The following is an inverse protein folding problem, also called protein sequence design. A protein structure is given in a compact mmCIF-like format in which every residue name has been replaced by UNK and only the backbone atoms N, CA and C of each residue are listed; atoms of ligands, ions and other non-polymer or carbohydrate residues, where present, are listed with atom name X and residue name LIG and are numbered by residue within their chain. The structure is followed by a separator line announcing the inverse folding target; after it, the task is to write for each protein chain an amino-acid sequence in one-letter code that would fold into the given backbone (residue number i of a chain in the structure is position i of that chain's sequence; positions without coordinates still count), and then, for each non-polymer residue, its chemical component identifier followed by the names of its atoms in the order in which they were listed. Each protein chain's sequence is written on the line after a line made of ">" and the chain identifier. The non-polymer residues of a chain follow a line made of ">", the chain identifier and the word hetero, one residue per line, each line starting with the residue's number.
data_IF_263177300183
#
_entry.id   IF_263177300183
#
_cell.length_a   1.000
_cell.length_b   1.000
_cell.length_c   1.000
_cell.angle_alpha   90.00
_cell.angle_beta   90.00
_cell.angle_gamma   90.00
#
_symmetry.space_group_name_H-M   'P 1'
#
loop_
_entity.id
_entity.type
_entity.pdbx_description
1 polymer ?
#
# COMPACT_ATOMS: atom_id res chain seq x y z
N UNK A 1 11.63 53.76 38.96
CA UNK A 1 11.50 53.30 37.31
C UNK A 1 11.76 52.19 36.68
N UNK A 2 11.16 51.32 37.42
CA UNK A 2 11.64 49.74 37.38
C UNK A 2 10.28 48.59 36.87
N UNK A 3 8.90 49.23 36.79
CA UNK A 3 7.64 48.44 36.30
C UNK A 3 7.22 48.91 35.07
N UNK A 4 7.66 49.43 34.10
CA UNK A 4 7.15 50.00 33.28
C UNK A 4 8.21 48.09 32.23
N UNK A 5 9.24 48.40 32.20
CA UNK A 5 10.05 47.27 31.48
C UNK A 5 9.38 45.96 31.45
N UNK A 6 9.31 45.35 32.57
CA UNK A 6 8.60 43.72 32.74
C UNK A 6 6.68 43.34 31.99
N UNK A 7 6.33 44.46 31.84
CA UNK A 7 4.95 44.41 31.17
C UNK A 7 5.33 44.26 29.78
N UNK A 8 6.86 44.80 29.38
CA UNK A 8 6.96 44.25 27.66
C UNK A 8 7.44 43.58 27.21
N UNK A 9 8.25 42.91 28.38
CA UNK A 9 8.42 41.51 28.16
C UNK A 9 7.89 40.42 28.12
N UNK A 10 7.12 40.74 29.04
CA UNK A 10 5.68 39.65 29.14
C UNK A 10 4.76 39.74 28.28
N UNK A 11 5.00 40.73 27.66
CA UNK A 11 3.78 41.00 26.03
C UNK A 11 4.66 40.50 25.11
N UNK A 12 5.76 40.74 24.65
CA UNK A 12 6.42 40.44 23.42
C UNK A 12 7.00 38.71 23.48
N UNK A 13 6.99 37.87 25.09
CA UNK A 13 7.57 36.32 24.92
C UNK A 13 5.84 35.87 24.41
N UNK A 14 4.23 36.10 25.17
CA UNK A 14 3.40 35.59 24.58
C UNK A 14 2.89 36.40 22.97
N UNK A 15 3.11 37.14 22.37
CA UNK A 15 3.64 37.22 20.82
C UNK A 15 3.98 36.39 20.22
N UNK A 16 5.27 36.28 20.89
CA UNK A 16 5.97 35.26 20.28
C UNK A 16 6.08 33.60 20.03
N UNK A 17 5.29 33.61 21.63
CA UNK A 17 4.70 32.07 21.78
C UNK A 17 3.67 32.14 21.13
N UNK A 18 2.67 33.18 20.57
CA UNK A 18 0.93 32.82 20.02
C UNK A 18 2.05 32.61 18.20
N UNK A 19 2.71 33.49 17.48
CA UNK A 19 3.33 33.40 16.64
C UNK A 19 4.08 32.12 16.16
N UNK A 20 4.93 30.84 17.17
CA UNK A 20 5.31 30.34 17.32
C UNK A 20 4.15 29.22 17.12
N UNK A 21 3.18 28.74 17.95
CA UNK A 21 2.11 28.03 17.66
C UNK A 21 1.40 27.97 16.53
N UNK A 22 1.30 29.50 16.14
CA UNK A 22 0.49 29.10 15.03
C UNK A 22 1.42 29.03 13.63
N UNK A 23 2.95 29.06 13.60
CA UNK A 23 3.58 28.28 12.61
C UNK A 23 3.27 26.92 13.10
N UNK A 24 3.45 26.38 13.60
CA UNK A 24 3.93 25.29 13.72
C UNK A 24 2.40 24.16 13.45
N UNK A 25 1.24 25.03 14.07
CA UNK A 25 -0.43 24.84 13.35
C UNK A 25 -0.10 24.58 11.77
N UNK A 26 0.08 25.74 11.13
CA UNK A 26 0.20 25.78 9.54
C UNK A 26 1.32 24.83 9.36
N UNK A 27 2.59 24.58 9.70
CA UNK A 27 3.39 23.60 9.42
C UNK A 27 2.50 22.24 9.47
N UNK A 28 1.97 21.67 10.40
CA UNK A 28 1.04 20.24 10.72
C UNK A 28 -0.03 20.42 9.57
N UNK A 29 -0.65 21.17 9.06
CA UNK A 29 -1.75 21.57 8.40
C UNK A 29 -1.02 20.96 7.04
N UNK A 30 0.14 21.65 6.33
CA UNK A 30 0.55 21.62 5.78
C UNK A 30 1.04 20.54 4.93
N UNK A 31 1.76 19.57 6.02
CA UNK A 31 1.90 18.27 6.27
C UNK A 31 0.86 17.62 5.97
N UNK A 32 -0.58 17.51 6.17
CA UNK A 32 -1.26 16.28 6.65
C UNK A 32 -1.78 17.10 5.04
N UNK A 33 -2.32 17.93 4.66
CA UNK A 33 -2.01 18.39 2.92
C UNK A 33 -1.69 17.33 2.24
N UNK A 34 -0.06 17.34 2.47
CA UNK A 34 0.52 16.67 1.56
C UNK A 34 0.93 15.18 1.80
N UNK A 35 0.33 14.90 2.60
CA UNK A 35 0.54 12.94 3.14
C UNK A 35 -0.81 12.67 2.01
N UNK A 36 -1.97 13.44 2.28
CA UNK A 36 -3.81 13.22 1.88
C UNK A 36 -3.04 13.24 0.20
N UNK A 37 -2.08 14.12 -0.59
CA UNK A 37 -2.27 14.21 -2.05
C UNK A 37 -1.62 13.09 -2.31
N UNK A 38 -0.57 12.91 -1.77
CA UNK A 38 0.69 11.32 -2.15
C UNK A 38 -0.29 10.35 -1.95
N UNK A 39 -0.88 9.68 -0.99
CA UNK A 39 -1.79 8.79 -0.83
C UNK A 39 -3.09 8.97 -1.87
N UNK A 40 -3.40 10.08 -2.16
CA UNK A 40 -4.71 9.83 -3.36
C UNK A 40 -3.47 9.58 -4.78
N UNK A 41 -2.69 10.47 -4.96
CA UNK A 41 -1.87 10.27 -6.63
C UNK A 41 -1.68 8.57 -6.75
N UNK A 42 -1.13 7.37 -5.46
CA UNK A 42 -0.79 6.33 -5.31
C UNK A 42 -2.00 5.57 -5.62
N UNK A 43 -3.05 6.21 -4.85
CA UNK A 43 -4.17 5.14 -4.91
C UNK A 43 -4.76 5.40 -6.83
N UNK A 44 -4.93 6.36 -7.18
CA UNK A 44 -5.38 6.63 -8.35
C UNK A 44 -4.19 6.05 -9.64
N UNK A 45 -3.20 5.61 -9.30
CA UNK A 45 -2.18 4.95 -10.14
C UNK A 45 -2.88 3.71 -10.07
N UNK A 46 -3.25 2.87 -8.75
CA UNK A 46 -3.37 1.38 -8.35
C UNK A 46 -4.58 1.10 -9.25
N UNK A 47 -5.50 2.16 -8.75
CA UNK A 47 -6.95 1.93 -9.56
C UNK A 47 -6.84 2.24 -11.20
N UNK A 48 -5.92 2.83 -11.56
CA UNK A 48 -6.24 2.52 -13.21
C UNK A 48 -4.57 1.47 -13.70
N UNK A 49 -4.02 0.73 -12.75
CA UNK A 49 -3.94 -0.49 -13.23
C UNK A 49 -4.88 -1.52 -12.67
N UNK A 50 -5.43 -1.59 -12.16
CA UNK A 50 -6.63 -2.24 -11.78
C UNK A 50 -7.70 -2.20 -12.95
N UNK A 51 -8.15 -1.01 -13.48
CA UNK A 51 -8.57 -0.35 -14.52
C UNK A 51 -8.01 -1.10 -15.93
N UNK A 52 -7.08 -1.17 -15.96
CA UNK A 52 -6.08 -2.00 -17.16
C UNK A 52 -6.35 -3.54 -17.13
N UNK A 53 -6.40 -4.07 -15.63
CA UNK A 53 -6.53 -5.59 -15.65
C UNK A 53 -7.95 -6.05 -15.51
N UNK A 54 -9.04 -5.24 -15.15
CA UNK A 54 -10.35 -5.62 -15.35
C UNK A 54 -10.75 -5.27 -16.83
N UNK A 55 -10.13 -4.44 -17.20
CA UNK A 55 -10.65 -4.48 -18.85
C UNK A 55 -10.20 -5.66 -19.75
N UNK A 56 -8.84 -6.41 -19.25
CA UNK A 56 -8.32 -7.48 -20.18
C UNK A 56 -9.05 -8.99 -19.43
N UNK A 57 -9.40 -8.83 -18.52
CA UNK A 57 -10.29 -9.86 -18.18
C UNK A 57 -11.94 -9.69 -19.07
N UNK A 58 -12.36 -8.29 -19.51
CA UNK A 58 -13.66 -8.24 -20.24
C UNK A 58 -13.02 -9.03 -21.39
N UNK A 59 -12.21 -8.86 -22.12
CA UNK A 59 -11.77 -8.94 -23.44
C UNK A 59 -11.56 -10.60 -23.64
N UNK A 60 -11.30 -11.47 -22.28
CA UNK A 60 -10.71 -12.63 -21.98
C UNK A 60 -11.77 -13.23 -21.89
N UNK A 61 -12.86 -12.39 -21.47
CA UNK A 61 -14.45 -13.25 -21.12
C UNK A 61 -15.10 -13.23 -22.71
N UNK A 62 -15.18 -12.47 -23.52
CA UNK A 62 -15.34 -12.31 -24.73
C UNK A 62 -14.94 -13.18 -25.70
N UNK A 63 -13.89 -14.15 -25.44
CA UNK A 63 -12.82 -15.46 -26.09
C UNK A 63 -13.55 -16.61 -25.55
N UNK A 64 -13.83 -16.48 -24.07
CA UNK A 64 -14.41 -17.59 -23.22
C UNK A 64 -15.65 -18.82 -24.24
N UNK A 65 -16.16 -19.61 -23.80
CA UNK A 65 -17.00 -20.44 -24.14
C UNK A 65 -17.94 -20.20 -23.50
N UNK A 66 -19.37 -20.29 -23.49
CA UNK A 66 -20.58 -19.86 -22.91
C UNK A 66 -20.80 -19.77 -21.52
N UNK A 67 -20.16 -21.04 -20.77
CA UNK A 67 -20.38 -20.87 -19.47
C UNK A 67 -19.17 -20.66 -18.50
N UNK A 68 -18.41 -20.60 -18.72
CA UNK A 68 -16.96 -19.27 -18.15
C UNK A 68 -17.09 -18.35 -18.23
N UNK A 69 -18.28 -17.43 -19.31
CA UNK A 69 -18.82 -16.23 -19.69
C UNK A 69 -19.70 -16.15 -18.38
N UNK A 70 -20.44 -16.82 -17.84
CA UNK A 70 -21.29 -15.99 -16.64
C UNK A 70 -20.80 -15.73 -15.53
N UNK A 71 -19.94 -16.77 -14.88
CA UNK A 71 -19.54 -16.85 -13.73
C UNK A 71 -18.47 -15.38 -13.61
N UNK A 72 -17.00 -15.67 -15.07
CA UNK A 72 -16.32 -14.79 -15.19
C UNK A 72 -17.12 -12.87 -15.25
N UNK A 73 -18.44 -13.20 -16.01
CA UNK A 73 -19.00 -11.73 -16.16
C UNK A 73 -19.55 -10.76 -14.48
N UNK A 74 -20.28 -11.85 -13.92
CA UNK A 74 -20.28 -12.01 -12.87
C UNK A 74 -19.30 -11.12 -11.60
N UNK A 75 -18.20 -11.68 -11.81
CA UNK A 75 -16.82 -11.97 -11.12
C UNK A 75 -16.37 -10.72 -11.44
N UNK A 76 -15.94 -9.98 -12.64
CA UNK A 76 -15.83 -8.54 -13.53
C UNK A 76 -16.88 -7.16 -13.33
N UNK A 77 -18.02 -8.17 -13.35
CA UNK A 77 -19.12 -6.65 -12.64
C UNK A 77 -19.15 -6.38 -11.41
N UNK A 78 -18.44 -7.40 -10.31
CA UNK A 78 -18.26 -7.03 -9.21
C UNK A 78 -16.77 -5.88 -8.43
N UNK A 79 -15.84 -6.96 -9.66
CA UNK A 79 -14.58 -5.99 -9.69
C UNK A 79 -14.61 -4.40 -9.84
N UNK A 80 -15.60 -4.34 -10.87
CA UNK A 80 -15.82 -2.82 -11.26
C UNK A 80 -16.00 -1.93 -10.08
N UNK A 81 -17.18 -2.29 -9.84
CA UNK A 81 -18.28 -1.61 -9.08
C UNK A 81 -17.45 -1.36 -7.60
N UNK A 82 -16.75 -2.35 -7.24
CA UNK A 82 -15.56 -2.03 -5.89
C UNK A 82 -14.79 -0.95 -6.03
N UNK A 83 -14.01 -1.20 -7.42
CA UNK A 83 -13.58 -0.09 -7.65
C UNK A 83 -13.63 1.40 -8.23
N UNK A 84 -15.16 1.47 -8.68
CA UNK A 84 -15.86 2.66 -8.63
C UNK A 84 -16.42 3.17 -7.42
N UNK A 85 -16.41 2.17 -6.30
CA UNK A 85 -16.74 2.66 -4.95
C UNK A 85 -15.19 3.27 -4.62
N UNK A 86 -14.39 2.70 -4.36
CA UNK A 86 -12.98 3.00 -3.91
C UNK A 86 -12.51 4.42 -4.55
N UNK A 87 -13.15 4.85 -5.92
CA UNK A 87 -12.91 5.88 -6.69
C UNK A 87 -13.64 7.14 -6.05
N UNK A 88 -14.97 6.71 -5.79
CA UNK A 88 -15.77 7.77 -5.05
C UNK A 88 -15.36 7.98 -3.38
N UNK A 89 -14.96 7.32 -2.84
CA UNK A 89 -14.53 7.64 -1.47
C UNK A 89 -13.11 8.37 -1.56
N UNK A 90 -12.33 7.82 -2.53
CA UNK A 90 -11.10 8.95 -2.50
C UNK A 90 -11.66 10.14 -2.83
N UNK A 91 -12.50 10.66 -4.10
CA UNK A 91 -12.81 12.11 -4.01
C UNK A 91 -13.78 12.66 -2.69
N UNK A 92 -14.02 11.73 -1.88
CA UNK A 92 -14.46 11.92 -0.52
C UNK A 92 -13.45 12.52 0.36
N UNK A 93 -12.03 12.24 0.08
CA UNK A 93 -11.21 12.86 0.86
C UNK A 93 -10.66 14.15 0.97
N UNK A 94 -11.11 15.31 -0.05
CA UNK A 94 -11.01 16.55 -0.28
C UNK A 94 -11.25 17.32 0.78
N UNK A 95 -12.33 17.14 1.47
CA UNK A 95 -12.75 17.87 2.21
C UNK A 95 -12.52 16.74 3.89
N UNK A 96 -11.88 15.95 4.15
CA UNK A 96 -11.93 15.04 4.80
C UNK A 96 -10.61 15.89 5.87
N UNK A 97 -11.17 15.54 7.63
CA UNK A 97 -10.19 16.41 8.56
C UNK A 97 -9.21 14.94 8.60
N UNK A 98 -7.96 15.56 9.40
CA UNK A 98 -6.92 14.41 9.38
C UNK A 98 -7.29 13.00 9.84
N UNK A 99 -8.22 13.35 11.28
CA UNK A 99 -8.99 12.45 12.17
C UNK A 99 -9.68 11.23 10.91
N UNK A 100 -10.43 11.69 10.24
CA UNK A 100 -11.10 11.02 8.69
C UNK A 100 -9.92 10.61 7.93
N UNK A 101 -9.24 11.01 7.79
CA UNK A 101 -8.12 10.47 6.67
C UNK A 101 -7.37 9.31 7.05
N UNK A 102 -7.16 9.55 8.18
CA UNK A 102 -6.36 8.33 8.56
C UNK A 102 -7.59 6.98 8.94
N UNK A 103 -8.48 6.97 9.29
CA UNK A 103 -9.24 6.21 9.12
C UNK A 103 -9.72 5.69 7.62
N UNK A 104 -10.43 6.23 6.78
CA UNK A 104 -10.46 6.03 5.39
C UNK A 104 -9.46 6.00 4.59
N UNK A 105 -8.12 6.22 4.98
CA UNK A 105 -6.77 5.87 4.16
C UNK A 105 -6.49 4.55 4.43
N UNK A 106 -7.03 4.11 5.82
CA UNK A 106 -6.26 2.66 6.39
C UNK A 106 -7.51 1.77 5.43
N UNK A 107 -8.73 1.61 5.44
CA UNK A 107 -9.82 0.94 5.09
C UNK A 107 -9.70 1.42 3.42
N UNK A 108 -9.68 1.97 2.93
CA UNK A 108 -9.17 1.77 1.44
C UNK A 108 -8.05 0.80 1.16
N UNK A 109 -6.72 1.56 1.78
CA UNK A 109 -6.15 0.48 1.52
C UNK A 109 -5.91 -1.07 1.62
N UNK A 110 -7.32 -1.58 2.53
CA UNK A 110 -7.39 -2.82 2.79
C UNK A 110 -8.17 -3.38 1.46
N UNK A 111 -9.10 -2.36 1.02
CA UNK A 111 -10.27 -2.54 0.10
C UNK A 111 -9.29 -3.07 -1.09
N UNK A 112 -8.75 -1.98 -1.36
CA UNK A 112 -7.94 -1.61 -2.48
C UNK A 112 -6.94 -3.33 -2.64
N UNK A 113 -6.68 -3.48 -1.43
CA UNK A 113 -5.19 -4.99 -1.30
C UNK A 113 -6.12 -5.94 -1.75
N UNK A 114 -7.33 -6.59 -1.60
CA UNK A 114 -8.56 -7.09 -1.39
C UNK A 114 -8.89 -7.53 -2.94
N UNK A 115 -9.05 -6.30 -4.05
CA UNK A 115 -9.59 -5.75 -4.62
C UNK A 115 -8.43 -6.32 -5.89
N UNK A 116 -7.11 -5.71 -5.41
CA UNK A 116 -6.12 -6.53 -6.40
C UNK A 116 -6.01 -7.90 -6.28
N UNK A 117 -6.11 -8.47 -5.36
CA UNK A 117 -6.22 -9.81 -5.14
C UNK A 117 -6.86 -10.84 -5.81
N UNK A 118 -7.86 -10.42 -5.75
CA UNK A 118 -9.39 -10.77 -6.65
C UNK A 118 -9.57 -10.68 -8.12
N UNK A 119 -9.03 -9.50 -8.51
CA UNK A 119 -8.57 -9.03 -9.43
C UNK A 119 -7.32 -10.06 -10.06
N UNK A 120 -5.78 -10.26 -9.70
CA UNK A 120 -5.00 -11.32 -9.83
C UNK A 120 -5.93 -12.80 -9.94
N UNK A 121 -6.90 -13.25 -8.99
CA UNK A 121 -7.31 -14.30 -9.51
C UNK A 121 -8.09 -14.97 -9.91
N UNK A 122 -8.90 -14.00 -10.74
CA UNK A 122 -10.15 -13.51 -11.36
C UNK A 122 -9.17 -14.08 -12.95
N UNK A 123 -7.86 -13.44 -13.31
CA UNK A 123 -7.17 -13.22 -14.16
C UNK A 123 -6.39 -14.30 -14.23
N UNK A 124 -5.81 -15.05 -13.02
CA UNK A 124 -5.40 -16.62 -13.14
C UNK A 124 -6.51 -17.52 -14.17
N UNK A 125 -7.53 -17.42 -13.57
CA UNK A 125 -8.95 -18.26 -13.51
C UNK A 125 -9.41 -18.33 -14.87
N UNK A 126 -9.19 -16.86 -15.58
CA UNK A 126 -9.66 -16.97 -16.65
C UNK A 126 -9.03 -17.24 -18.13
N UNK A 127 -7.84 -17.78 -17.35
CA UNK A 127 -6.90 -18.06 -18.71
C UNK A 127 -7.07 -19.45 -18.99
N UNK A 128 -6.83 -20.00 -20.05
CA UNK A 128 -8.03 -21.35 -20.49
C UNK A 128 -7.07 -22.41 -20.77
N UNK A 129 -5.63 -22.13 -20.98
CA UNK A 129 -4.67 -23.38 -20.52
C UNK A 129 -2.95 -23.44 -19.55
N UNK A 130 -3.23 -23.90 -19.52
CA UNK A 130 -2.04 -24.46 -18.09
C UNK A 130 -0.49 -23.71 -19.00
N UNK A 131 -0.51 -23.43 -20.13
CA UNK A 131 0.74 -23.20 -20.45
C UNK A 131 0.58 -21.29 -20.23
N UNK A 132 -0.27 -21.06 -20.37
CA UNK A 132 -0.64 -19.49 -20.06
C UNK A 132 -0.73 -19.38 -18.58
N UNK A 133 -0.94 -20.08 -17.28
CA UNK A 133 -0.90 -20.04 -16.24
C UNK A 133 0.38 -19.97 -16.38
N UNK A 134 0.94 -21.07 -16.40
CA UNK A 134 2.63 -21.20 -15.85
C UNK A 134 3.67 -19.90 -16.11
N UNK A 135 3.34 -19.33 -17.70
CA UNK A 135 4.14 -18.24 -18.01
C UNK A 135 3.50 -17.18 -17.07
N UNK A 136 2.42 -17.25 -16.94
CA UNK A 136 2.07 -15.73 -16.32
C UNK A 136 2.55 -15.77 -14.54
N UNK A 137 2.64 -17.03 -14.28
CA UNK A 137 3.21 -17.65 -12.96
C UNK A 137 4.37 -17.19 -12.61
N UNK A 138 5.35 -17.84 -13.77
CA UNK A 138 6.75 -17.36 -13.40
C UNK A 138 7.10 -15.88 -13.74
N UNK A 139 6.27 -15.10 -14.44
CA UNK A 139 6.59 -13.80 -14.65
C UNK A 139 6.34 -13.37 -13.40
N UNK A 140 5.51 -13.20 -12.77
CA UNK A 140 4.86 -13.05 -11.48
C UNK A 140 5.69 -13.10 -9.70
N UNK A 141 5.93 -14.34 -9.96
CA UNK A 141 7.02 -14.83 -9.22
C UNK A 141 8.59 -14.71 -9.55
N UNK A 142 8.46 -13.79 -10.58
CA UNK A 142 9.93 -13.58 -10.89
C UNK A 142 10.03 -11.95 -10.13
N UNK A 143 8.70 -11.60 -10.29
CA UNK A 143 8.50 -9.90 -9.55
C UNK A 143 8.56 -9.99 -8.35
N UNK A 144 7.73 -10.54 -7.73
CA UNK A 144 7.63 -11.15 -6.25
C UNK A 144 9.30 -11.19 -5.91
N UNK A 145 9.86 -12.23 -6.22
CA UNK A 145 11.32 -12.45 -5.79
C UNK A 145 11.78 -10.94 -5.77
N UNK A 146 11.80 -9.80 -6.86
CA UNK A 146 12.50 -8.92 -6.67
C UNK A 146 11.95 -8.03 -6.22
N UNK A 147 10.80 -7.97 -5.79
CA UNK A 147 10.04 -7.25 -4.52
C UNK A 147 10.49 -7.69 -3.35
N UNK A 148 10.44 -8.76 -3.21
CA UNK A 148 10.84 -9.53 -2.17
C UNK A 148 12.81 -9.24 -1.93
N UNK A 149 13.34 -9.14 -2.80
CA UNK A 149 15.18 -8.34 -2.17
C UNK A 149 15.26 -7.09 -1.98
N UNK A 150 13.80 -6.07 -2.95
CA UNK A 150 14.09 -4.89 -2.58
C UNK A 150 13.59 -4.17 -1.35
N UNK A 151 12.53 -5.07 -0.94
CA UNK A 151 11.69 -4.94 0.15
C UNK A 151 13.28 -5.42 1.59
N UNK A 152 13.74 -6.47 1.32
CA UNK A 152 14.97 -7.12 2.47
C UNK A 152 16.40 -6.15 2.55
N UNK A 153 16.47 -5.19 1.51
CA UNK A 153 17.44 -4.37 1.42
C UNK A 153 17.21 -2.92 1.73
N UNK A 154 15.59 -2.29 1.85
CA UNK A 154 15.08 -1.38 2.72
C UNK A 154 15.43 -1.12 4.08
N UNK A 155 15.20 -2.41 4.32
CA UNK A 155 14.53 -2.88 5.33
C UNK A 155 16.33 -3.09 6.63
N UNK A 156 17.35 -3.51 5.67
CA UNK A 156 18.46 -3.73 6.10
C UNK A 156 19.22 -2.21 5.98
N UNK A 157 18.68 -1.24 5.34
CA UNK A 157 18.94 0.30 5.35
C UNK A 157 18.39 0.88 6.60
N UNK A 158 17.39 0.08 6.79
CA UNK A 158 16.62 0.88 8.27
C UNK A 158 17.24 0.71 9.62
N UNK A 159 16.95 1.26 10.27
CA UNK A 159 17.00 1.29 11.88
C UNK A 159 16.87 0.27 12.51
N UNK A 160 17.76 -0.11 13.46
CA UNK A 160 17.33 -1.52 13.66
C UNK A 160 15.99 -2.02 14.82
N UNK A 161 14.79 -0.70 15.02
CA UNK A 161 14.09 -0.72 15.41
C UNK A 161 12.89 -1.43 14.66
N UNK A 162 13.22 -0.56 13.34
CA UNK A 162 12.30 -0.96 12.11
C UNK A 162 12.68 -2.68 11.46
N UNK A 163 13.57 -2.86 11.82
CA UNK A 163 14.33 -4.09 11.17
C UNK A 163 13.58 -5.14 12.40
N UNK A 164 13.33 -4.99 13.51
CA UNK A 164 13.02 -6.04 14.97
C UNK A 164 11.74 -5.61 14.55
N UNK A 165 10.90 -5.08 13.89
CA UNK A 165 9.28 -4.88 14.17
C UNK A 165 8.55 -5.92 13.14
N UNK A 166 9.58 -5.79 11.51
CA UNK A 166 9.56 -6.61 10.27
C UNK A 166 9.64 -7.81 9.98
N UNK A 167 10.76 -8.28 10.69
CA UNK A 167 11.36 -9.36 10.85
C UNK A 167 10.60 -10.69 10.38
N UNK A 168 9.70 -10.95 11.49
CA UNK A 168 8.96 -11.90 11.28
C UNK A 168 7.61 -11.86 9.86
N UNK A 169 7.53 -10.75 9.22
CA UNK A 169 6.40 -10.81 8.45
C UNK A 169 7.48 -10.90 7.17
N UNK A 170 8.87 -10.84 7.51
CA UNK A 170 9.58 -10.61 6.39
C UNK A 170 9.71 -12.44 6.02
N UNK A 171 10.08 -13.39 7.24
CA UNK A 171 10.28 -14.66 6.83
C UNK A 171 8.85 -15.14 6.98
N UNK A 172 7.51 -14.86 7.22
CA UNK A 172 6.55 -15.64 6.84
C UNK A 172 5.66 -15.31 5.49
N UNK A 173 6.52 -13.54 4.74
CA UNK A 173 6.14 -13.82 3.56
C UNK A 173 7.27 -14.49 2.83
N UNK A 174 8.56 -14.77 2.69
CA UNK A 174 9.47 -15.71 2.52
C UNK A 174 9.19 -17.12 2.17
N UNK A 175 8.50 -17.76 3.40
CA UNK A 175 7.98 -18.73 3.71
C UNK A 175 6.72 -19.13 2.77
N UNK A 176 5.55 -17.93 2.92
CA UNK A 176 4.70 -18.11 1.12
C UNK A 176 5.08 -18.16 0.08
N UNK A 177 6.25 -17.18 -0.19
CA UNK A 177 6.81 -17.34 -1.34
C UNK A 177 7.05 -19.22 -1.97
N UNK A 178 7.90 -19.90 -0.56
CA UNK A 178 8.22 -21.05 -0.84
C UNK A 178 7.36 -21.86 -1.03
N UNK A 179 6.19 -21.65 -0.38
CA UNK A 179 5.03 -22.67 -0.39
C UNK A 179 4.34 -22.92 -1.87
N UNK A 180 4.45 -21.43 -2.45
CA UNK A 180 3.84 -20.92 -3.78
C UNK A 180 4.61 -21.66 -4.84
N UNK A 181 6.27 -21.89 -4.65
CA UNK A 181 7.10 -22.74 -5.20
C UNK A 181 6.50 -24.32 -5.86
N UNK A 182 6.29 -24.56 -4.27
CA UNK A 182 5.82 -26.40 -4.30
C UNK A 182 4.13 -26.42 -5.28
N UNK A 183 3.47 -24.94 -4.67
CA UNK A 183 2.28 -25.13 -5.52
C UNK A 183 2.56 -25.10 -7.08
N UNK A 184 3.35 -24.08 -7.55
CA UNK A 184 3.79 -23.73 -8.82
C UNK A 184 4.57 -25.55 -9.31
N UNK A 185 4.98 -26.33 -8.96
CA UNK A 185 5.68 -27.94 -9.12
C UNK A 185 4.38 -28.48 -9.45
N UNK A 186 3.62 -28.55 -8.70
CA UNK A 186 2.14 -29.79 -8.73
C UNK A 186 1.17 -29.07 -9.87
N UNK A 187 1.17 -27.87 -10.11
CA UNK A 187 0.50 -27.37 -11.21
C UNK A 187 1.26 -27.65 -12.59
N UNK A 188 2.87 -27.70 -12.61
CA UNK A 188 3.43 -28.04 -13.87
C UNK A 188 3.73 -29.88 -13.79
N UNK A 189 3.00 -30.39 -12.75
CA UNK A 189 2.99 -31.87 -13.41
C UNK A 189 1.80 -32.40 -13.26
N UNK A 190 0.57 -31.74 -12.90
CA UNK A 190 -0.74 -32.17 -13.19
C UNK A 190 -1.39 -32.17 -14.53
N UNK A 191 -1.72 -33.45 -14.71
CA UNK A 191 -2.41 -33.74 -16.02
C UNK A 191 -3.84 -32.63 -16.20
N UNK A 192 -4.11 -32.27 -17.57
CA UNK A 192 -5.19 -31.10 -17.78
C UNK A 192 -6.53 -31.43 -17.00
N UNK A 193 -7.11 -32.69 -16.11
CA UNK A 193 -7.65 -32.83 -16.00
C UNK A 193 -7.55 -32.30 -14.59
N UNK A 194 -6.63 -32.40 -13.90
CA UNK A 194 -5.96 -32.08 -12.50
C UNK A 194 -5.86 -30.29 -12.26
N UNK A 195 -5.58 -30.01 -13.82
CA UNK A 195 -4.50 -28.74 -13.94
C UNK A 195 -6.46 -27.44 -13.43
N UNK A 196 -7.29 -28.04 -13.75
CA UNK A 196 -8.74 -27.43 -13.38
C UNK A 196 -9.17 -27.28 -12.30
N UNK A 197 -8.83 -28.46 -11.51
CA UNK A 197 -8.96 -28.34 -9.82
C UNK A 197 -8.03 -27.69 -9.35
N UNK A 198 -6.81 -27.64 -9.17
CA UNK A 198 -5.61 -27.23 -8.97
C UNK A 198 -5.28 -25.29 -9.54
N UNK A 199 -5.97 -25.16 -10.31
CA UNK A 199 -5.69 -23.94 -10.91
C UNK A 199 -6.23 -22.88 -9.81
N UNK A 200 -7.39 -22.74 -9.50
CA UNK A 200 -8.09 -21.68 -8.34
C UNK A 200 -7.13 -22.21 -7.41
N UNK A 201 -6.29 -22.94 -6.91
CA UNK A 201 -5.48 -23.12 -5.18
C UNK A 201 -4.52 -22.55 -5.64
N UNK A 202 -4.14 -22.42 -6.89
CA UNK A 202 -2.53 -21.71 -7.41
C UNK A 202 -2.89 -20.46 -7.63
N UNK A 203 -4.16 -20.16 -7.90
CA UNK A 203 -4.24 -18.46 -7.96
C UNK A 203 -4.29 -17.73 -6.98
N UNK A 204 -5.45 -18.65 -5.83
CA UNK A 204 -5.74 -17.72 -4.59
C UNK A 204 -4.27 -17.79 -3.73
N UNK A 205 -2.80 -18.92 -4.16
CA UNK A 205 -1.55 -18.72 -3.50
C UNK A 205 -0.86 -17.99 -4.14
N UNK A 206 -1.11 -17.45 -5.13
CA UNK A 206 -0.08 -16.42 -6.17
C UNK A 206 -0.63 -15.12 -5.82
N UNK A 207 -2.14 -14.92 -5.61
CA UNK A 207 -2.57 -13.50 -5.54
C UNK A 207 -2.54 -13.03 -3.87
N UNK A 208 -2.38 -14.25 -2.74
CA UNK A 208 -2.42 -13.99 -1.32
C UNK A 208 -0.69 -13.46 -1.16
N UNK A 209 0.50 -14.18 -1.88
CA UNK A 209 1.56 -13.82 -1.89
C UNK A 209 1.93 -12.09 -2.25
N UNK A 210 1.14 -12.16 -3.33
CA UNK A 210 1.21 -10.54 -3.94
C UNK A 210 0.38 -9.78 -2.65
N UNK A 211 -0.73 -10.35 -2.54
CA UNK A 211 -1.13 -8.95 -0.72
C UNK A 211 -0.13 -8.68 -0.20
N UNK A 212 0.01 -10.26 0.88
CA UNK A 212 1.30 -10.06 1.28
C UNK A 212 2.37 -9.10 1.40
N UNK A 213 2.93 -9.38 0.48
CA UNK A 213 3.76 -8.95 -0.23
C UNK A 213 3.48 -7.37 -0.15
N UNK A 214 2.34 -6.54 -0.70
CA UNK A 214 2.08 -4.93 -0.97
C UNK A 214 2.12 -4.84 0.79
N UNK A 215 1.28 -5.91 1.60
CA UNK A 215 0.82 -4.94 2.65
C UNK A 215 2.42 -4.84 3.55
N UNK A 216 3.58 -5.62 3.77
CA UNK A 216 4.75 -5.66 4.47
C UNK A 216 5.25 -4.29 3.72
N UNK A 217 5.59 -4.19 2.41
CA UNK A 217 5.88 -3.30 1.53
C UNK A 217 5.45 -1.51 2.20
N UNK A 218 3.75 -1.70 2.14
CA UNK A 218 3.26 -0.57 2.41
C UNK A 218 3.69 -0.01 4.08
N UNK A 219 3.91 -1.18 5.27
CA UNK A 219 4.01 -1.17 6.19
C UNK A 219 5.98 -0.27 6.31
N UNK A 220 6.53 -0.74 5.92
CA UNK A 220 7.70 -0.49 5.94
C UNK A 220 7.81 0.88 5.66
N UNK A 221 7.24 0.83 4.41
CA UNK A 221 7.43 2.61 3.70
C UNK A 221 6.76 3.36 4.62
N UNK A 222 5.75 3.22 5.57
CA UNK A 222 5.05 4.16 6.07
C UNK A 222 5.85 4.31 7.87
N UNK A 223 6.58 2.88 7.96
CA UNK A 223 7.67 3.42 9.17
C UNK A 223 8.93 4.01 8.90
N UNK A 224 9.52 3.89 7.54
CA UNK A 224 10.65 4.23 7.20
C UNK A 224 9.95 6.27 7.05
N UNK A 225 8.98 6.01 6.60
CA UNK A 225 8.77 7.89 6.30
C UNK A 225 8.20 8.30 8.03
N UNK A 226 7.75 8.02 8.68
CA UNK A 226 7.86 7.89 10.50
C UNK A 226 9.33 8.36 11.02
N UNK A 227 9.88 7.42 10.66
CA UNK A 227 11.82 7.60 11.19
C UNK A 227 12.73 9.00 10.47
N UNK A 228 12.08 9.31 8.97
CA UNK A 228 12.43 10.09 8.41
C UNK A 228 12.22 11.39 9.07
N UNK A 229 10.62 10.91 9.50
CA UNK A 229 10.61 12.94 10.04
C UNK A 229 10.85 13.27 11.12
N UNK A 230 11.13 11.94 12.43
CA UNK A 230 11.73 12.61 13.73
C UNK A 230 12.81 13.25 13.61
N UNK A 231 13.70 12.51 12.80
CA UNK A 231 15.73 12.79 13.02
C UNK A 231 15.67 14.26 12.52
N UNK A 232 14.33 14.42 11.51
CA UNK A 232 14.49 15.86 10.48
C UNK A 232 13.81 17.28 11.98
N UNK A 233 12.98 16.95 12.44
CA UNK A 233 12.50 17.66 14.11
C UNK A 233 13.76 17.45 14.86
N UNK A 234 14.37 16.87 15.27
CA UNK A 234 15.31 16.26 16.08
C UNK A 234 16.61 17.52 15.76
N UNK A 235 17.02 17.34 14.42
CA UNK A 235 17.87 18.32 13.55
C UNK A 235 17.83 20.00 13.64
N UNK A 236 16.55 20.18 13.44
CA UNK A 236 15.83 21.53 13.64
C UNK A 236 15.89 22.26 15.28
N UNK A 237 15.63 20.97 15.86
CA UNK A 237 15.73 21.61 17.46
C UNK A 237 17.25 21.61 17.98
N UNK A 238 17.94 21.00 17.50
CA UNK A 238 19.25 20.92 17.84
C UNK A 238 20.60 22.37 17.07
N UNK A 239 19.58 23.17 16.10
CA UNK A 239 19.85 24.04 15.09
C UNK A 239 19.21 25.34 15.90
N UNK A 240 18.78 25.37 16.59
CA UNK A 240 17.74 26.61 17.66
C UNK A 240 18.91 26.81 18.58
N UNK A 241 19.91 28.08 18.22
CA UNK A 241 21.24 28.45 19.56
C UNK A 241 20.17 29.07 20.74
N UNK A 242 20.98 27.46 21.62
CA UNK A 242 20.28 28.05 22.98
C UNK A 242 20.63 29.85 23.07
N UNK A 243 19.63 30.36 23.33
CA UNK A 243 19.54 31.73 24.05
C UNK A 243 19.63 31.35 25.88
N UNK A 244 20.81 31.11 25.83
CA UNK A 244 21.20 31.12 27.63
C UNK A 244 22.00 32.04 27.23
N UNK A 245 21.00 33.07 27.67
CA UNK A 245 21.50 34.67 28.73
C UNK A 245 20.84 34.03 29.79
N UNK A 246 22.03 34.34 30.89
CA UNK A 246 22.42 35.63 31.22
C UNK A 246 22.81 35.68 32.72
#
# INVERSE_FOLDING_TARGET
>A
MLVLSACTEQRQENTEQQAQQQAEQTGEEMQAGEEMRQFRAEMESQLNDLDDQISDLEQQMQQAGQEGQQELQSTVQTLRQERDQLQGEMQQLEGASQSEFQDMRSDMQKRLNDLQRRTEEAEINAMQSKQEVQQYAQSRMNEIDREIQSLDQRMNGAGQDVQSQYQSQMEDLKQERKQLDQQMTKLENASDQEFQEIQSEFASALAGVGQSLRQVSNDVESALQSAGQEMQGEAQDMQQPGEQEG
#
